data_IF_374396825321
#
_entry.id   IF_374396825321
#
_cell.length_a   1.000
_cell.length_b   1.000
_cell.length_c   1.000
_cell.angle_alpha   90.00
_cell.angle_beta   90.00
_cell.angle_gamma   90.00
#
_symmetry.space_group_name_H-M   'P 1'
#
loop_
_entity.id
_entity.type
_entity.pdbx_description
1 polymer ?
#
# COMPACT_ATOMS: atom_id res chain seq x y z
N UNK A 1 16.47 -18.07 -38.66
CA UNK A 1 17.15 -19.42 -38.07
C UNK A 1 18.32 -18.63 -36.32
N UNK A 2 17.69 -18.56 -35.51
CA UNK A 2 16.85 -19.42 -34.94
C UNK A 2 15.50 -18.97 -34.70
N UNK A 3 14.10 -19.23 -34.55
CA UNK A 3 13.05 -19.00 -33.71
C UNK A 3 12.91 -20.62 -32.83
N UNK A 4 13.30 -20.20 -31.63
CA UNK A 4 12.45 -21.28 -30.39
C UNK A 4 12.51 -20.67 -29.43
N UNK A 5 11.19 -20.68 -28.56
CA UNK A 5 10.57 -20.57 -27.48
C UNK A 5 10.59 -19.18 -26.76
N UNK A 6 9.71 -18.30 -26.83
CA UNK A 6 9.01 -17.25 -26.23
C UNK A 6 7.52 -18.46 -25.65
N UNK A 7 7.76 -18.80 -24.89
CA UNK A 7 6.28 -19.79 -24.30
C UNK A 7 5.31 -19.01 -24.20
N UNK A 8 4.31 -18.71 -25.44
CA UNK A 8 3.46 -18.19 -26.24
C UNK A 8 2.34 -18.26 -25.52
N UNK A 9 2.20 -19.54 -24.29
CA UNK A 9 1.31 -20.47 -23.78
C UNK A 9 1.46 -19.71 -22.20
N UNK A 10 2.47 -18.94 -21.73
CA UNK A 10 2.46 -17.88 -19.97
C UNK A 10 1.23 -16.75 -20.17
N UNK A 11 1.06 -16.63 -21.01
CA UNK A 11 -0.47 -15.36 -21.53
C UNK A 11 -1.59 -15.63 -20.30
N UNK A 12 -0.97 -14.91 -19.05
CA UNK A 12 -1.57 -14.57 -17.85
C UNK A 12 -3.09 -13.94 -18.01
N UNK A 13 -3.70 -14.37 -18.54
CA UNK A 13 -5.00 -13.58 -19.39
C UNK A 13 -5.98 -13.57 -18.14
N UNK A 14 -5.99 -13.72 -16.86
CA UNK A 14 -6.72 -14.14 -16.10
C UNK A 14 -6.20 -13.13 -14.69
N UNK A 15 -4.99 -12.54 -14.62
CA UNK A 15 -4.70 -12.01 -13.12
C UNK A 15 -4.30 -10.33 -13.89
N UNK A 16 -4.90 -9.39 -13.26
CA UNK A 16 -4.42 -8.09 -13.15
C UNK A 16 -3.18 -7.36 -12.89
N UNK A 17 -2.20 -8.35 -12.85
CA UNK A 17 -0.89 -8.72 -11.98
C UNK A 17 -0.43 -10.02 -12.20
N UNK A 18 1.06 -10.11 -13.07
CA UNK A 18 1.36 -11.51 -13.21
C UNK A 18 1.86 -11.91 -11.98
N UNK A 19 2.06 -12.70 -11.28
CA UNK A 19 2.50 -13.37 -9.83
C UNK A 19 3.95 -12.66 -9.23
N UNK A 20 4.47 -12.59 -10.13
CA UNK A 20 6.12 -12.07 -10.13
C UNK A 20 5.66 -10.49 -9.73
N UNK A 21 5.12 -9.98 -10.07
CA UNK A 21 4.75 -8.44 -10.40
C UNK A 21 3.75 -8.24 -8.43
N UNK A 22 3.13 -8.99 -8.50
CA UNK A 22 2.18 -8.84 -7.19
C UNK A 22 3.00 -9.27 -6.05
N UNK A 23 4.20 -10.23 -5.50
CA UNK A 23 5.20 -10.19 -4.84
C UNK A 23 5.95 -9.33 -5.02
N UNK A 24 6.75 -8.59 -5.71
CA UNK A 24 7.16 -7.64 -5.69
C UNK A 24 6.85 -6.29 -5.43
N UNK A 25 5.87 -5.98 -5.68
CA UNK A 25 4.91 -5.08 -4.81
C UNK A 25 4.41 -5.31 -3.79
N UNK A 26 3.94 -6.42 -3.14
CA UNK A 26 3.84 -6.73 -1.75
C UNK A 26 5.14 -6.46 -0.53
N UNK A 27 6.31 -7.02 -1.19
CA UNK A 27 7.55 -6.87 -1.01
C UNK A 27 8.18 -5.34 -0.53
N UNK A 28 7.59 -4.77 -1.62
CA UNK A 28 8.07 -3.15 -1.54
C UNK A 28 7.08 -2.15 -0.37
N UNK A 29 5.81 -2.71 -0.56
CA UNK A 29 4.67 -1.94 -0.04
C UNK A 29 5.55 -2.74 1.91
N UNK A 30 5.45 -4.03 2.08
CA UNK A 30 6.36 -3.99 3.31
C UNK A 30 7.65 -3.14 3.35
N UNK A 31 9.00 -3.17 3.02
CA UNK A 31 9.76 -2.73 3.32
C UNK A 31 9.75 -0.68 3.59
N UNK A 32 8.78 -0.68 2.62
CA UNK A 32 8.94 0.88 2.62
C UNK A 32 7.92 1.43 3.90
N UNK A 33 6.95 0.47 4.40
CA UNK A 33 5.84 0.54 5.34
C UNK A 33 6.90 0.74 6.89
N UNK A 34 7.86 -0.87 6.70
CA UNK A 34 8.61 -1.36 7.74
C UNK A 34 9.54 -0.12 8.15
N UNK A 35 10.62 0.68 6.88
CA UNK A 35 11.56 1.58 7.21
C UNK A 35 10.82 2.68 8.12
N UNK A 36 9.53 3.54 7.67
CA UNK A 36 8.35 4.53 8.27
C UNK A 36 8.50 4.17 9.95
N UNK A 37 8.18 2.60 9.67
CA UNK A 37 8.43 2.32 11.17
C UNK A 37 9.58 2.25 12.41
N UNK A 38 10.42 2.18 11.32
CA UNK A 38 11.98 2.34 12.41
C UNK A 38 12.18 3.63 12.76
N UNK A 39 11.76 4.13 11.17
CA UNK A 39 12.18 6.10 11.24
C UNK A 39 11.47 6.55 12.69
N UNK A 40 9.98 6.34 12.19
CA UNK A 40 9.10 6.72 13.62
C UNK A 40 8.99 6.21 14.53
N UNK A 41 9.48 4.72 15.03
CA UNK A 41 10.17 4.66 16.26
C UNK A 41 11.41 4.97 17.20
N UNK A 42 12.34 5.68 16.07
CA UNK A 42 13.18 6.64 16.62
C UNK A 42 13.42 7.62 16.93
N UNK A 43 12.58 8.64 15.95
CA UNK A 43 12.38 9.67 16.45
C UNK A 43 11.45 10.10 17.07
N UNK A 44 10.04 9.16 17.63
CA UNK A 44 9.07 9.52 18.56
C UNK A 44 9.31 8.64 19.73
N UNK A 45 10.06 7.89 19.94
CA UNK A 45 10.59 6.72 21.04
C UNK A 45 8.95 6.07 21.42
N UNK A 46 8.37 5.84 20.48
CA UNK A 46 6.74 5.33 21.30
C UNK A 46 6.23 4.88 19.42
N UNK A 47 5.51 3.62 19.59
CA UNK A 47 5.24 2.96 18.64
C UNK A 47 4.13 3.57 17.98
N UNK A 48 4.32 4.59 16.55
CA UNK A 48 3.50 5.18 15.88
C UNK A 48 2.37 4.43 15.09
N UNK A 49 2.47 3.12 14.48
CA UNK A 49 1.81 2.09 14.36
C UNK A 49 1.41 0.96 14.88
N UNK A 50 0.03 0.56 14.92
CA UNK A 50 0.35 -0.24 15.00
C UNK A 50 0.74 -2.24 14.49
N UNK A 51 1.49 -2.90 14.99
CA UNK A 51 1.79 -4.09 14.43
C UNK A 51 0.93 -4.84 13.17
N UNK A 52 -0.20 -4.23 13.18
CA UNK A 52 -0.58 -4.71 12.03
C UNK A 52 -1.04 -4.17 10.86
N UNK A 53 -0.87 -2.74 11.18
CA UNK A 53 -0.51 -2.35 9.43
C UNK A 53 0.52 -2.26 8.95
N UNK A 54 1.64 -3.34 9.22
CA UNK A 54 2.77 -3.55 8.17
C UNK A 54 2.07 -5.03 7.26
N UNK A 55 1.47 -5.64 8.02
CA UNK A 55 0.85 -6.75 7.38
C UNK A 55 -0.16 -6.14 6.52
N UNK A 56 -1.01 -5.68 6.96
CA UNK A 56 -2.61 -4.72 5.75
C UNK A 56 -1.95 -4.14 4.87
N UNK A 57 -0.62 -3.26 4.75
CA UNK A 57 0.06 -3.03 3.64
C UNK A 57 0.77 -3.87 3.23
N UNK A 58 1.49 -4.91 2.84
CA UNK A 58 2.23 -6.11 2.58
C UNK A 58 0.51 -6.71 1.60
N UNK A 59 -0.55 -7.04 2.71
CA UNK A 59 -1.83 -7.39 1.71
C UNK A 59 -2.36 -6.53 0.52
N UNK A 60 -2.40 -5.17 1.00
CA UNK A 60 -2.88 -4.43 -0.18
C UNK A 60 -1.94 -4.36 -1.51
N UNK A 61 -0.52 -4.55 -0.80
CA UNK A 61 0.19 -4.18 -1.43
C UNK A 61 0.46 -5.58 -2.81
N UNK A 62 -0.14 -6.63 -2.81
CA UNK A 62 -0.26 -7.69 -3.48
C UNK A 62 -1.27 -7.31 -4.63
N UNK A 63 -2.11 -6.50 -4.49
CA UNK A 63 -3.36 -6.02 -5.06
C UNK A 63 -2.98 -4.58 -6.14
N UNK A 64 -2.33 -4.03 -5.65
CA UNK A 64 -1.91 -2.39 -5.93
C UNK A 64 0.07 -2.34 -6.99
N UNK A 65 -0.61 -2.09 -7.95
CA UNK A 65 1.22 -1.80 -8.65
C UNK A 65 2.22 -1.07 -7.52
N UNK A 66 3.16 -1.33 -7.40
CA UNK A 66 4.32 -0.89 -6.94
C UNK A 66 4.07 0.98 -6.99
N UNK A 67 4.26 0.97 -8.43
CA UNK A 67 3.78 2.90 -8.76
C UNK A 67 3.03 3.08 -8.43
N UNK A 68 2.08 3.23 -8.03
CA UNK A 68 0.66 3.66 -6.79
C UNK A 68 1.30 3.61 -5.31
N UNK A 69 2.15 3.08 -5.08
CA UNK A 69 2.96 3.26 -3.67
C UNK A 69 3.15 4.88 -3.03
N UNK A 70 3.18 5.64 -3.51
CA UNK A 70 3.70 7.03 -3.04
C UNK A 70 1.55 7.77 -2.78
N UNK A 71 1.42 7.49 -4.06
CA UNK A 71 0.10 8.05 -3.99
C UNK A 71 -0.85 7.31 -2.69
N UNK A 72 -0.95 6.00 -2.62
CA UNK A 72 -1.84 5.73 -1.65
C UNK A 72 -0.85 6.17 -0.63
N UNK A 73 0.12 6.25 -0.19
CA UNK A 73 0.79 7.18 1.10
C UNK A 73 0.15 8.28 1.21
N UNK A 74 0.42 8.96 0.21
CA UNK A 74 -0.20 10.63 0.37
C UNK A 74 -2.01 10.82 0.81
N UNK A 75 -2.64 9.76 -0.24
CA UNK A 75 -4.14 9.70 0.40
C UNK A 75 -4.16 9.25 1.82
N UNK A 76 -3.78 8.39 2.52
CA UNK A 76 -4.18 8.08 3.63
C UNK A 76 -3.32 8.64 4.59
N UNK A 77 -2.39 9.76 3.96
CA UNK A 77 -1.44 10.68 5.19
C UNK A 77 -2.78 11.56 5.27
N UNK A 78 -2.90 12.63 4.04
CA UNK A 78 -4.07 13.33 3.87
C UNK A 78 -5.00 13.35 4.80
N UNK A 79 -5.83 11.94 4.39
CA UNK A 79 -7.22 12.05 5.30
C UNK A 79 -6.85 11.60 6.93
N UNK A 80 -5.74 10.92 6.84
CA UNK A 80 -5.35 11.18 8.36
C UNK A 80 -5.35 11.90 9.36
N UNK A 81 -4.58 13.22 8.45
CA UNK A 81 -3.89 14.65 9.01
C UNK A 81 -5.89 14.97 8.55
N UNK A 82 -6.43 15.60 7.88
CA UNK A 82 -8.01 16.00 7.96
C UNK A 82 -8.96 15.40 8.87
N UNK A 83 -8.92 14.19 8.96
CA UNK A 83 -9.06 13.59 10.19
C UNK A 83 -8.87 14.05 12.12
N UNK A 84 -7.57 14.22 11.81
CA UNK A 84 -7.17 14.58 13.80
C UNK A 84 -7.53 15.95 13.59
N UNK A 85 -7.21 17.06 12.28
CA UNK A 85 -7.84 17.88 12.90
C UNK A 85 -9.57 18.12 13.00
N UNK A 86 -10.16 17.32 12.31
CA UNK A 86 -11.45 17.67 12.88
C UNK A 86 -12.21 17.12 14.53
N UNK A 87 -10.90 16.04 14.56
CA UNK A 87 -11.23 15.25 16.09
C UNK A 87 -10.12 16.03 16.82
N UNK A 88 -10.53 17.51 17.35
CA UNK A 88 -9.45 17.72 18.14
C UNK A 88 -9.65 17.57 19.83
N UNK A 89 -10.17 15.95 20.04
CA UNK A 89 -10.22 15.30 20.91
C UNK A 89 -9.11 14.49 21.39
N UNK A 90 -8.25 14.88 22.27
CA UNK A 90 -7.00 14.94 23.13
C UNK A 90 -6.73 13.35 23.27
N UNK A 91 -5.78 12.76 22.63
CA UNK A 91 -5.08 11.51 23.54
C UNK A 91 -5.41 10.11 22.89
N UNK A 92 -6.41 9.54 22.20
CA UNK A 92 -6.66 8.88 21.64
C UNK A 92 -5.40 8.05 20.60
N UNK A 93 -4.42 7.30 20.34
CA UNK A 93 -3.81 6.77 19.25
C UNK A 93 -4.86 6.28 17.84
N UNK A 94 -5.17 7.34 17.07
CA UNK A 94 -5.76 7.11 15.86
C UNK A 94 -5.30 5.76 14.63
N UNK A 95 -5.71 4.80 14.89
CA UNK A 95 -5.27 4.15 14.10
C UNK A 95 -5.44 3.88 12.48
N UNK A 96 -4.30 3.64 12.27
CA UNK A 96 -4.18 4.29 10.63
C UNK A 96 -4.64 3.51 9.45
N UNK A 97 -4.62 2.12 10.19
CA UNK A 97 -5.92 1.18 9.17
C UNK A 97 -7.20 1.52 8.52
N UNK A 98 -7.89 2.21 9.21
CA UNK A 98 -9.05 2.92 8.09
C UNK A 98 -8.53 3.75 7.03
N UNK A 99 -7.68 4.58 7.30
CA UNK A 99 -7.24 5.34 6.61
C UNK A 99 -6.57 4.73 5.36
N UNK A 100 -5.72 3.78 5.35
CA UNK A 100 -4.95 2.64 4.20
C UNK A 100 -6.08 2.06 3.84
N UNK A 101 -7.18 1.76 3.98
CA UNK A 101 -8.42 0.63 3.34
C UNK A 101 -9.24 1.87 2.70
N UNK A 102 -9.27 3.03 2.86
CA UNK A 102 -10.18 3.84 2.42
C UNK A 102 -9.07 4.27 1.11
N UNK A 103 -8.04 4.74 1.01
CA UNK A 103 -7.13 4.96 0.32
C UNK A 103 -7.05 3.92 -0.66
N UNK A 104 -6.69 2.61 -0.12
CA UNK A 104 -6.88 1.54 -1.17
C UNK A 104 -8.07 1.40 -2.36
N UNK A 105 -9.03 1.83 -1.95
CA UNK A 105 -10.86 1.59 -2.16
C UNK A 105 -10.46 3.28 -3.88
N UNK A 106 -10.34 3.96 -2.78
CA UNK A 106 -10.51 5.42 -3.94
C UNK A 106 -9.07 4.95 -4.86
N UNK A 107 -7.46 4.46 -4.92
CA UNK A 107 -6.97 4.26 -5.69
C UNK A 107 -7.59 3.17 -6.56
N UNK A 108 -8.43 2.07 -6.25
CA UNK A 108 -8.86 0.92 -6.77
C UNK A 108 -9.87 1.71 -7.81
N UNK A 109 -11.09 2.71 -7.33
CA UNK A 109 -11.87 3.16 -8.09
C UNK A 109 -11.28 4.62 -9.47
N UNK A 110 -10.42 5.22 -9.17
CA UNK A 110 -9.23 6.09 -9.64
C UNK A 110 -9.04 5.26 -11.19
N UNK A 111 -8.78 3.77 -10.23
CA UNK A 111 -8.03 3.21 -11.84
C UNK A 111 -9.03 2.65 -12.62
N UNK A 112 -10.39 2.44 -12.15
CA UNK A 112 -11.69 2.03 -12.90
C UNK A 112 -12.51 3.03 -13.10
N UNK A 113 -11.96 4.39 -13.26
CA UNK A 113 -12.26 5.15 -13.99
C UNK A 113 -11.97 5.46 -15.07
N UNK A 114 -10.55 5.66 -14.89
CA UNK A 114 -9.34 6.24 -16.06
C UNK A 114 -9.04 5.29 -16.77
N UNK A 115 -9.23 3.49 -16.86
CA UNK A 115 -8.65 2.49 -17.63
C UNK A 115 -10.11 1.61 -18.35
#
# INVERSE_FOLDING_TARGET
>A
MATYNRFIWADNNFSLLTLSESIKSAASFFIVFYAIYWIAKFYYGKEAFGRGDYWLAMALGSFIHLETLPHFLLLASVLGICFSLIHKKKKEFIPFAPFMNLSAVIIYFVKYYWY
#
